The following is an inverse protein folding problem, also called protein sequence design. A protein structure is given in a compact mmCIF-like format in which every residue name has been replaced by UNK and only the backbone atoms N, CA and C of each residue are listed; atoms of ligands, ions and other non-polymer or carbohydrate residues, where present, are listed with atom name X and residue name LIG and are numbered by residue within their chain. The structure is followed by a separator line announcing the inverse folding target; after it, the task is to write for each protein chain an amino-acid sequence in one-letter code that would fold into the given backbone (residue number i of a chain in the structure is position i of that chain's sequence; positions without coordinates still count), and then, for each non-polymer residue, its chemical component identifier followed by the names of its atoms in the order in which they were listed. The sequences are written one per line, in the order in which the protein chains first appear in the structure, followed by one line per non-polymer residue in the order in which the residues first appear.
data_IF_380362707302
#
_entry.id   IF_380362707302
#
_cell.length_a   1.000
_cell.length_b   1.000
_cell.length_c   1.000
_cell.angle_alpha   90.00
_cell.angle_beta   90.00
_cell.angle_gamma   90.00
#
_symmetry.space_group_name_H-M   'P 1'
#
loop_
_entity.id
_entity.type
_entity.pdbx_description
1 polymer ?
#
# COMPACT_ATOMS: atom_id res chain seq x y z
N UNK A 1 -70.59 -44.86 18.18
CA UNK A 1 -69.68 -45.68 17.25
C UNK A 1 -69.41 -44.45 16.07
N UNK A 2 -68.26 -43.88 16.02
CA UNK A 2 -67.90 -43.05 14.95
C UNK A 2 -66.87 -41.83 15.33
N UNK A 3 -65.65 -42.23 15.39
CA UNK A 3 -64.72 -41.16 15.66
C UNK A 3 -64.73 -40.20 14.34
N UNK A 4 -64.88 -38.91 14.32
CA UNK A 4 -64.27 -37.91 13.13
C UNK A 4 -63.07 -37.22 13.98
N UNK A 5 -62.44 -37.66 13.53
CA UNK A 5 -60.55 -36.97 13.59
C UNK A 5 -60.58 -35.80 12.84
N UNK A 6 -60.03 -34.65 13.35
CA UNK A 6 -60.00 -33.34 13.17
C UNK A 6 -58.23 -33.27 12.48
N UNK A 7 -57.78 -33.47 11.72
CA UNK A 7 -56.96 -33.45 11.37
C UNK A 7 -56.19 -32.21 11.20
N UNK A 8 -55.35 -31.39 12.30
CA UNK A 8 -55.00 -30.45 12.74
C UNK A 8 -53.43 -30.35 11.77
N UNK A 9 -53.61 -29.43 10.60
CA UNK A 9 -51.93 -29.29 10.20
C UNK A 9 -51.11 -28.57 11.16
N UNK A 10 -49.95 -29.28 11.87
CA UNK A 10 -48.78 -28.42 12.04
C UNK A 10 -48.15 -28.11 11.03
N UNK A 11 -47.91 -26.15 11.16
CA UNK A 11 -47.51 -25.36 10.31
C UNK A 11 -45.87 -25.47 10.99
N UNK A 12 -45.06 -26.00 10.82
CA UNK A 12 -44.17 -25.93 11.21
C UNK A 12 -43.02 -24.38 11.26
N UNK A 13 -42.77 -24.13 11.84
CA UNK A 13 -42.21 -22.66 11.69
C UNK A 13 -40.31 -22.75 11.42
N UNK A 14 -40.25 -22.46 10.48
CA UNK A 14 -39.26 -22.33 9.82
C UNK A 14 -38.11 -21.64 10.31
N UNK A 15 -37.25 -22.26 11.24
CA UNK A 15 -36.42 -20.95 12.30
C UNK A 15 -35.53 -20.65 11.11
N UNK A 16 -35.50 -19.28 10.98
CA UNK A 16 -34.20 -18.48 10.29
C UNK A 16 -33.39 -18.76 11.11
N UNK A 17 -31.80 -19.68 10.55
CA UNK A 17 -30.79 -19.48 10.77
C UNK A 17 -29.63 -18.25 10.57
N UNK A 18 -30.55 -17.44 11.14
CA UNK A 18 -29.49 -15.95 10.73
C UNK A 18 -28.27 -16.48 11.59
N UNK A 19 -26.90 -16.29 10.49
CA UNK A 19 -25.65 -16.78 10.51
C UNK A 19 -25.15 -15.84 11.71
N UNK A 20 -24.59 -15.77 12.54
CA UNK A 20 -23.91 -14.65 13.33
C UNK A 20 -22.58 -14.84 12.46
N UNK A 21 -22.59 -13.69 11.92
CA UNK A 21 -21.30 -13.35 10.63
C UNK A 21 -20.06 -12.99 12.00
N UNK A 22 -19.71 -13.69 12.41
CA UNK A 22 -18.44 -12.85 13.38
C UNK A 22 -17.72 -11.92 12.58
N UNK A 23 -18.08 -10.95 12.65
CA UNK A 23 -17.23 -9.52 12.60
C UNK A 23 -16.08 -9.84 13.63
N UNK A 24 -14.89 -10.38 13.45
CA UNK A 24 -13.22 -10.84 13.65
C UNK A 24 -13.31 -9.10 13.43
N UNK A 25 -13.11 -8.10 14.91
CA UNK A 25 -12.40 -7.01 14.66
C UNK A 25 -10.70 -7.15 13.93
N UNK A 26 -10.64 -5.88 13.24
CA UNK A 26 -9.86 -5.98 12.30
C UNK A 26 -8.17 -5.87 13.15
N UNK A 27 -7.72 -6.89 12.90
CA UNK A 27 -6.12 -6.99 13.93
C UNK A 27 -5.68 -6.09 13.77
N UNK A 28 -5.22 -5.05 13.35
CA UNK A 28 -4.33 -3.69 12.63
C UNK A 28 -5.29 -3.07 12.23
N UNK A 29 -4.43 -1.29 12.15
CA UNK A 29 -5.31 -0.88 11.52
C UNK A 29 -4.19 -0.02 10.81
N UNK A 30 -4.33 0.70 9.32
CA UNK A 30 -3.01 1.20 8.46
C UNK A 30 -3.40 2.73 7.90
N UNK A 31 -3.05 3.87 8.38
CA UNK A 31 -3.17 4.84 7.58
C UNK A 31 -2.00 5.14 6.84
N UNK A 32 -1.85 5.42 5.84
CA UNK A 32 -1.10 5.06 4.08
C UNK A 32 -1.66 6.52 3.40
N UNK A 33 -0.15 7.32 3.74
CA UNK A 33 -0.36 8.95 3.25
C UNK A 33 0.40 8.80 1.72
N UNK A 34 -0.02 8.77 0.76
CA UNK A 34 0.78 9.47 -0.67
C UNK A 34 0.91 10.68 -0.80
N UNK A 35 1.81 11.11 -1.65
CA UNK A 35 2.28 12.07 -2.04
C UNK A 35 1.09 12.39 -3.07
N UNK A 36 1.31 11.39 -3.86
CA UNK A 36 0.39 11.36 -5.37
C UNK A 36 -1.05 11.16 -4.99
N UNK A 37 -1.95 11.62 -5.84
CA UNK A 37 -3.28 11.41 -5.75
C UNK A 37 -4.32 10.15 -6.50
N UNK A 38 -2.82 9.53 -7.49
CA UNK A 38 -3.06 8.85 -8.25
C UNK A 38 -2.33 7.68 -8.27
N UNK A 39 -1.46 7.25 -8.75
CA UNK A 39 -0.53 5.72 -9.04
C UNK A 39 -0.40 5.15 -7.82
N UNK A 40 0.05 5.63 -6.67
CA UNK A 40 0.43 5.06 -5.38
C UNK A 40 -0.99 4.80 -4.42
N UNK A 41 -1.87 5.40 -4.43
CA UNK A 41 -2.79 5.16 -3.64
C UNK A 41 -4.17 4.37 -4.69
N UNK A 42 -3.97 4.22 -6.25
CA UNK A 42 -4.94 3.31 -6.78
C UNK A 42 -3.97 1.65 -6.65
N UNK A 43 -2.72 1.72 -6.76
CA UNK A 43 -1.68 0.70 -6.57
C UNK A 43 -2.12 0.32 -4.75
N UNK A 44 -2.23 1.06 -4.06
CA UNK A 44 -2.28 0.20 -2.49
C UNK A 44 -3.40 -0.13 -2.22
N UNK A 45 -4.92 0.48 -2.71
CA UNK A 45 -6.44 0.29 -2.80
C UNK A 45 -6.44 -0.91 -3.47
N UNK A 46 -5.77 -1.38 -4.19
CA UNK A 46 -6.08 -2.81 -5.04
C UNK A 46 -5.76 -3.97 -3.97
N UNK A 47 -5.11 -3.58 -2.86
CA UNK A 47 -4.88 -4.82 -2.24
C UNK A 47 -6.14 -5.45 -1.60
N UNK A 48 -6.03 -7.19 -1.09
CA UNK A 48 -7.26 -7.69 -1.03
C UNK A 48 -7.18 -7.70 0.79
N UNK A 49 -6.93 -6.47 1.79
CA UNK A 49 -6.74 -6.72 2.84
C UNK A 49 -8.25 -7.06 3.69
N UNK A 50 -8.14 -8.43 4.24
CA UNK A 50 -8.94 -9.11 4.70
C UNK A 50 -9.25 -8.64 6.37
N UNK A 51 -7.77 -8.74 7.30
CA UNK A 51 -7.47 -8.91 8.66
C UNK A 51 -7.36 -7.69 9.12
N UNK A 52 -7.13 -6.43 8.22
CA UNK A 52 -6.95 -5.03 9.25
C UNK A 52 -7.55 -4.19 8.00
N UNK A 53 -7.59 -3.08 9.02
CA UNK A 53 -8.59 -1.61 8.24
C UNK A 53 -7.30 -1.43 7.23
N UNK A 54 -7.49 -0.57 6.60
CA UNK A 54 -6.61 0.34 5.80
C UNK A 54 -7.10 1.91 5.01
N UNK A 55 -6.49 2.60 5.44
CA UNK A 55 -7.02 4.02 5.42
C UNK A 55 -5.96 4.51 4.14
N UNK A 56 -6.22 4.98 2.69
CA UNK A 56 -5.57 5.37 1.93
C UNK A 56 -5.86 6.82 1.57
N UNK A 57 -5.31 8.01 1.98
CA UNK A 57 -5.02 9.46 1.11
C UNK A 57 -4.14 9.31 0.40
N UNK A 58 -4.50 10.18 -1.39
CA UNK A 58 -3.90 10.80 -2.17
C UNK A 58 -3.67 12.14 -1.58
N UNK A 59 -3.02 12.97 -1.68
CA UNK A 59 -3.00 14.32 -1.07
C UNK A 59 -2.24 15.52 -2.30
N UNK A 60 -1.79 14.73 -3.19
CA UNK A 60 -1.19 15.92 -3.77
C UNK A 60 -0.08 16.98 -3.93
N UNK A 61 0.06 16.47 -2.29
CA UNK A 61 0.86 17.77 -1.90
C UNK A 61 2.31 17.45 -1.74
N UNK A 62 2.90 18.35 -2.08
CA UNK A 62 4.85 19.04 -2.31
C UNK A 62 5.51 18.91 -1.22
N UNK A 63 6.75 18.11 -1.00
CA UNK A 63 8.07 18.56 -0.60
C UNK A 63 8.07 18.54 0.79
N UNK A 64 7.43 18.86 1.71
CA UNK A 64 7.14 18.51 3.65
C UNK A 64 6.07 18.56 4.26
N UNK A 65 5.12 19.21 3.44
CA UNK A 65 4.07 19.30 4.00
C UNK A 65 3.59 17.87 4.28
N UNK A 66 3.79 16.99 3.56
CA UNK A 66 2.80 15.57 3.92
C UNK A 66 3.07 14.72 5.57
N UNK A 67 4.08 14.92 5.87
CA UNK A 67 4.58 14.57 7.36
C UNK A 67 3.89 15.41 8.09
N UNK A 68 3.52 16.75 7.77
CA UNK A 68 2.56 17.51 8.96
C UNK A 68 1.30 17.13 9.05
N UNK A 69 1.37 17.21 7.23
CA UNK A 69 -0.26 16.82 7.43
C UNK A 69 -0.51 15.32 7.80
N UNK A 70 0.12 14.58 7.64
CA UNK A 70 -0.08 12.75 8.49
C UNK A 70 -0.58 13.18 10.17
N UNK A 71 0.56 14.09 11.07
CA UNK A 71 0.77 14.27 11.93
C UNK A 71 -0.91 15.19 12.15
N UNK A 72 -1.17 16.31 11.38
CA UNK A 72 -2.30 16.95 11.82
C UNK A 72 -4.00 15.85 11.17
N UNK A 73 -3.58 15.12 10.75
CA UNK A 73 -4.88 14.12 10.47
C UNK A 73 -4.83 13.16 11.32
N UNK A 74 -3.93 12.96 12.09
CA UNK A 74 -3.86 12.52 13.50
C UNK A 74 -4.11 13.08 14.51
N UNK A 75 -3.80 14.40 14.87
CA UNK A 75 -4.09 15.18 15.65
C UNK A 75 -5.80 15.50 15.73
N UNK A 76 -5.92 15.62 14.65
CA UNK A 76 -7.84 15.92 14.13
C UNK A 76 -8.48 14.89 14.40
N UNK A 77 -7.74 13.53 15.14
CA UNK A 77 -9.25 12.18 14.95
C UNK A 77 -8.71 11.66 16.64
N UNK A 78 -10.15 11.00 16.89
CA UNK A 78 -9.87 10.33 18.10
C UNK A 78 -9.34 8.68 18.20
N UNK A 79 -9.08 8.58 16.97
CA UNK A 79 -8.91 7.42 16.58
C UNK A 79 -7.78 6.92 16.08
N UNK A 80 -6.82 6.18 16.68
CA UNK A 80 -5.23 5.61 16.78
C UNK A 80 -4.99 4.48 15.29
N UNK A 81 -4.02 4.87 15.25
CA UNK A 81 -3.67 3.50 13.92
C UNK A 81 -2.31 3.12 14.63
N UNK A 82 -2.37 1.75 14.14
CA UNK A 82 -1.43 1.14 14.33
C UNK A 82 0.19 1.23 13.60
N UNK A 83 -0.20 1.51 12.22
CA UNK A 83 1.00 1.90 11.39
C UNK A 83 0.58 3.44 10.54
N UNK A 84 1.23 4.09 10.76
CA UNK A 84 1.13 5.58 9.79
C UNK A 84 2.42 5.78 8.53
N UNK A 85 1.84 4.67 7.47
CA UNK A 85 2.82 4.80 6.27
C UNK A 85 3.00 6.26 5.26
N UNK A 86 3.79 6.93 5.29
CA UNK A 86 4.16 8.22 4.51
C UNK A 86 4.98 7.34 3.00
N UNK A 87 4.18 7.97 1.84
CA UNK A 87 4.31 7.11 0.84
C UNK A 87 4.54 8.29 -0.38
N UNK A 88 6.14 8.11 -0.71
CA UNK A 88 6.26 9.32 -2.12
C UNK A 88 7.50 9.23 -2.47
N UNK A 89 8.00 10.07 -3.72
CA UNK A 89 9.04 9.80 -4.31
C UNK A 89 10.45 11.17 -4.21
N UNK A 90 11.22 10.17 -4.35
CA UNK A 90 12.45 11.60 -4.43
C UNK A 90 12.46 12.55 -5.15
N UNK A 91 11.79 12.53 -6.43
CA UNK A 91 11.62 13.86 -7.19
C UNK A 91 11.04 14.88 -6.78
N UNK A 92 10.36 14.32 -6.04
CA UNK A 92 9.08 15.95 -5.31
C UNK A 92 9.80 16.63 -4.71
N UNK A 93 10.95 16.06 -3.86
CA UNK A 93 11.83 16.28 -2.27
C UNK A 93 12.62 17.45 -3.25
N UNK A 94 13.95 17.96 -2.21
CA UNK A 94 14.97 18.43 -2.09
C UNK A 94 15.40 17.04 -1.36
N UNK A 95 16.97 16.92 -1.68
CA UNK A 95 17.71 16.04 -0.68
C UNK A 95 18.11 16.06 0.65
N UNK A 96 17.88 17.32 0.83
CA UNK A 96 17.40 17.30 2.45
C UNK A 96 15.97 17.54 2.73
N UNK A 97 15.10 17.65 2.35
CA UNK A 97 13.65 17.55 2.76
C UNK A 97 13.18 16.37 2.59
N UNK A 98 13.85 15.52 1.61
CA UNK A 98 13.53 13.74 1.43
C UNK A 98 14.17 13.24 2.33
N UNK A 99 15.33 13.51 3.02
CA UNK A 99 16.18 12.75 3.64
C UNK A 99 15.80 12.86 5.24
N UNK A 100 15.03 14.19 5.62
CA UNK A 100 14.54 14.42 6.96
C UNK A 100 12.85 13.76 6.91
N UNK A 101 12.50 13.54 5.88
CA UNK A 101 11.03 12.74 5.92
C UNK A 101 11.26 11.45 6.25
N UNK A 102 12.25 10.95 5.85
CA UNK A 102 12.95 9.67 5.91
C UNK A 102 13.31 9.48 7.55
N UNK A 103 14.41 10.22 7.96
CA UNK A 103 14.63 10.06 9.43
C UNK A 103 13.47 10.26 10.20
N UNK A 104 12.78 11.40 10.16
CA UNK A 104 11.75 11.28 11.07
C UNK A 104 10.72 10.30 11.23
N UNK A 105 10.29 9.45 10.45
CA UNK A 105 9.69 8.23 9.90
C UNK A 105 10.39 7.41 11.33
N UNK A 106 11.73 7.15 11.13
CA UNK A 106 12.56 6.22 11.44
C UNK A 106 12.64 6.68 13.18
N UNK A 107 12.88 8.05 14.00
CA UNK A 107 12.80 8.18 14.91
C UNK A 107 11.22 8.10 15.70
N UNK A 108 10.66 8.03 14.63
CA UNK A 108 9.03 7.91 15.30
C UNK A 108 8.54 6.37 15.26
N UNK A 109 9.02 5.52 15.05
CA UNK A 109 8.64 4.12 14.66
C UNK A 109 8.31 3.33 15.93
N UNK A 110 8.44 4.45 17.25
CA UNK A 110 7.63 3.79 17.93
C UNK A 110 6.53 4.41 18.35
N UNK A 111 5.94 5.51 17.77
CA UNK A 111 4.76 5.90 17.35
C UNK A 111 3.92 5.39 15.90
N UNK A 112 4.33 3.90 15.76
CA UNK A 112 3.55 3.50 14.22
C UNK A 112 4.25 4.48 13.07
N UNK A 113 4.86 5.48 12.88
CA UNK A 113 5.34 5.67 11.65
C UNK A 113 6.21 4.93 11.06
N UNK A 114 6.16 5.17 9.88
CA UNK A 114 6.52 3.94 8.66
C UNK A 114 6.80 5.18 7.16
N UNK A 115 7.78 4.71 6.37
CA UNK A 115 8.19 5.40 5.48
C UNK A 115 7.91 4.15 3.60
N UNK A 116 7.42 4.36 2.76
CA UNK A 116 7.75 3.66 1.59
C UNK A 116 7.82 4.72 0.04
N UNK A 117 9.24 4.81 0.41
CA UNK A 117 9.84 5.63 -0.78
C UNK A 117 10.45 5.02 -2.22
N UNK A 118 10.56 5.87 -3.08
CA UNK A 118 11.16 5.25 -4.24
C UNK A 118 12.21 6.59 -4.88
N UNK A 119 12.96 6.18 -5.17
CA UNK A 119 14.23 7.08 -5.74
C UNK A 119 15.10 6.63 -7.43
N UNK A 120 14.26 7.79 -8.35
CA UNK A 120 13.63 8.90 -7.93
C UNK A 120 12.04 8.72 -8.42
N UNK A 121 11.53 7.79 -8.34
CA UNK A 121 9.85 7.76 -8.74
C UNK A 121 9.47 6.40 -8.59
N UNK A 122 7.85 6.36 -7.90
CA UNK A 122 7.33 5.03 -8.01
C UNK A 122 7.15 3.84 -8.86
N UNK A 123 7.58 4.58 -10.27
CA UNK A 123 7.82 3.56 -11.23
C UNK A 123 8.87 3.16 -11.37
N UNK A 124 9.75 2.96 -10.76
CA UNK A 124 10.95 1.99 -9.88
C UNK A 124 10.58 0.83 -9.87
N UNK A 125 9.33 1.24 -8.68
CA UNK A 125 8.86 -0.15 -8.24
C UNK A 125 7.87 -1.39 -9.08
N UNK A 126 6.96 -0.52 -10.43
CA UNK A 126 7.08 -1.32 -11.40
C UNK A 126 8.17 -2.02 -12.04
N UNK A 127 9.01 -1.83 -12.70
CA UNK A 127 10.24 -1.58 -13.21
C UNK A 127 11.24 -2.94 -12.53
N UNK A 128 10.96 -2.95 -10.99
CA UNK A 128 11.47 -4.37 -10.68
C UNK A 128 10.53 -5.26 -10.54
N UNK A 129 9.25 -5.28 -11.18
CA UNK A 129 8.89 -6.89 -11.33
C UNK A 129 9.49 -6.97 -12.23
N UNK A 130 10.02 -6.50 -13.48
CA UNK A 130 10.55 -7.50 -13.94
C UNK A 130 11.85 -7.42 -14.50
N UNK A 131 12.90 -7.08 -13.49
CA UNK A 131 14.57 -6.86 -13.82
C UNK A 131 14.66 -6.19 -12.44
N UNK A 132 16.39 -6.45 -12.29
CA UNK A 132 16.96 -6.02 -11.34
C UNK A 132 17.19 -4.80 -12.10
N UNK A 133 16.91 -3.17 -11.66
CA UNK A 133 17.58 -2.32 -12.26
C UNK A 133 18.44 -1.34 -11.21
N UNK A 134 19.75 -1.22 -11.69
CA UNK A 134 21.14 -1.39 -10.76
C UNK A 134 21.35 0.24 -10.73
N UNK A 135 21.29 0.50 -12.42
CA UNK A 135 21.52 1.93 -12.46
C UNK A 135 20.92 2.86 -12.52
N UNK A 136 21.58 4.39 -12.47
CA UNK A 136 19.96 5.52 -11.95
C UNK A 136 19.40 5.73 -13.49
N UNK A 137 18.58 5.94 -13.26
CA UNK A 137 17.33 6.11 -14.14
C UNK A 137 16.80 7.17 -14.31
N UNK A 138 16.61 8.26 -15.07
CA UNK A 138 16.24 9.21 -15.00
C UNK A 138 14.25 9.02 -14.95
N UNK A 139 13.36 9.76 -14.28
CA UNK A 139 12.08 9.57 -14.23
C UNK A 139 11.31 9.38 -15.71
N UNK A 140 11.64 10.10 -16.50
CA UNK A 140 11.28 10.36 -18.17
C UNK A 140 11.96 9.27 -18.96
N UNK A 141 12.32 8.35 -18.46
CA UNK A 141 12.66 7.04 -19.19
C UNK A 141 11.84 5.66 -18.56
N UNK A 142 10.92 5.93 -17.50
CA UNK A 142 10.17 5.02 -17.01
C UNK A 142 9.14 4.50 -17.82
N UNK A 143 8.30 5.18 -18.80
CA UNK A 143 7.36 5.14 -19.01
C UNK A 143 7.46 4.30 -20.57
N UNK A 144 8.84 4.53 -21.51
CA UNK A 144 9.41 3.78 -22.22
C UNK A 144 9.73 2.40 -21.95
N UNK A 145 10.47 2.69 -20.83
CA UNK A 145 10.69 1.25 -20.27
C UNK A 145 9.70 -0.10 -19.82
N UNK A 146 8.61 0.82 -18.77
CA UNK A 146 7.38 -0.37 -18.54
C UNK A 146 6.58 -0.30 -19.73
N UNK A 147 6.87 0.24 -20.61
CA UNK A 147 5.93 -0.15 -22.20
C UNK A 147 6.72 -1.10 -22.81
N UNK A 148 7.99 -1.28 -22.83
CA UNK A 148 8.44 -2.12 -23.31
C UNK A 148 8.85 -3.78 -23.13
N UNK A 149 8.86 -3.66 -21.61
CA UNK A 149 8.34 -4.90 -20.48
C UNK A 149 6.99 -5.30 -20.58
N UNK A 150 6.29 -4.27 -20.49
CA UNK A 150 4.47 -4.86 -20.34
C UNK A 150 4.36 -5.12 -21.76
N UNK A 151 4.73 -5.20 -22.76
CA UNK A 151 4.78 -5.13 -24.63
C UNK A 151 3.11 -4.15 -24.51
N UNK A 152 2.92 -3.33 -24.31
CA UNK A 152 1.92 -2.50 -24.32
C UNK A 152 2.06 -0.80 -23.78
N UNK A 153 1.75 0.22 -23.99
CA UNK A 153 1.80 1.16 -24.31
C UNK A 153 1.76 1.55 -22.51
N UNK A 154 2.35 1.67 -21.82
CA UNK A 154 2.64 2.38 -19.99
C UNK A 154 2.19 4.10 -20.25
N UNK A 155 0.89 4.31 -19.59
CA UNK A 155 0.73 5.64 -19.39
C UNK A 155 0.73 5.97 -18.15
N UNK A 156 1.17 6.90 -17.33
CA UNK A 156 0.77 7.16 -15.89
C UNK A 156 -0.32 7.02 -15.66
N UNK A 157 -1.05 6.49 -14.71
CA UNK A 157 -1.93 5.88 -13.97
C UNK A 157 -2.45 4.97 -14.51
N UNK A 158 -1.88 3.77 -15.24
CA UNK A 158 -2.63 2.99 -16.07
C UNK A 158 -3.62 2.15 -14.98
N UNK A 159 -4.22 1.74 -15.60
CA UNK A 159 -5.40 0.97 -14.57
C UNK A 159 -4.89 -0.25 -13.87
N UNK A 160 -5.27 -1.34 -13.25
CA UNK A 160 -5.08 -2.58 -13.31
C UNK A 160 -3.61 -2.88 -12.95
N UNK A 161 -2.68 -2.22 -12.39
CA UNK A 161 -1.21 -2.16 -12.23
C UNK A 161 -1.09 -2.94 -11.47
N UNK A 162 -1.51 -3.27 -9.97
CA UNK A 162 -1.38 -4.19 -9.22
C UNK A 162 -1.32 -5.32 -9.21
N UNK A 163 -2.88 -5.93 -10.52
CA UNK A 163 -3.04 -7.17 -11.23
C UNK A 163 -2.21 -7.66 -12.02
N UNK A 164 -1.83 -6.58 -13.00
CA UNK A 164 -0.85 -7.07 -13.83
C UNK A 164 0.75 -7.32 -13.50
N UNK A 165 0.92 -6.73 -12.26
CA UNK A 165 2.50 -6.78 -11.58
C UNK A 165 2.17 -8.47 -11.08
N UNK A 166 1.57 -8.60 -9.83
CA UNK A 166 1.04 -9.21 -8.65
C UNK A 166 2.00 -10.80 -8.92
N UNK A 167 1.83 -11.32 -9.72
CA UNK A 167 2.74 -12.76 -10.29
C UNK A 167 3.80 -12.52 -9.78
N UNK A 168 4.40 -11.54 -10.41
CA UNK A 168 6.09 -11.47 -10.21
C UNK A 168 6.25 -10.20 -8.76
N UNK A 169 5.13 -9.78 -8.37
CA UNK A 169 5.54 -9.31 -6.69
C UNK A 169 6.61 -10.07 -5.88
N UNK A 170 6.83 -11.29 -5.86
CA UNK A 170 7.73 -11.64 -5.22
C UNK A 170 8.88 -11.19 -5.83
N UNK A 171 9.55 -11.25 -7.12
CA UNK A 171 10.64 -10.87 -7.62
C UNK A 171 11.19 -9.55 -7.24
N UNK A 172 10.17 -8.61 -7.36
CA UNK A 172 10.05 -6.96 -6.99
C UNK A 172 10.28 -6.49 -5.72
N UNK A 173 10.00 -7.43 -4.81
CA UNK A 173 10.97 -7.00 -3.06
C UNK A 173 12.15 -7.89 -3.20
N UNK A 174 12.57 -9.21 -3.44
CA UNK A 174 13.81 -9.55 -3.91
C UNK A 174 14.77 -8.12 -4.32
N UNK A 175 14.56 -8.29 -5.78
CA UNK A 175 15.20 -7.01 -6.64
C UNK A 175 15.33 -5.47 -5.32
N UNK A 176 14.33 -5.17 -4.59
CA UNK A 176 14.36 -4.03 -3.88
C UNK A 176 15.35 -3.92 -2.55
N UNK A 177 14.90 -5.73 -2.27
CA UNK A 177 15.80 -5.80 -0.60
C UNK A 177 17.32 -5.18 -1.01
N UNK A 178 17.62 -5.96 -2.45
CA UNK A 178 19.28 -6.43 -3.06
C UNK A 178 19.21 -4.34 -3.19
N UNK A 179 18.54 -3.71 -3.56
CA UNK A 179 18.81 -2.58 -4.03
C UNK A 179 19.03 -1.75 -2.43
N UNK A 180 18.25 -1.98 -1.74
CA UNK A 180 17.95 -1.19 -0.51
C UNK A 180 19.48 -1.57 0.66
N UNK A 181 19.92 -3.06 0.53
CA UNK A 181 20.98 -3.73 1.06
C UNK A 181 22.31 -2.69 0.88
N UNK A 182 22.15 -2.32 -0.16
CA UNK A 182 23.47 -1.02 -0.94
C UNK A 182 23.11 0.03 -0.63
N UNK A 183 22.27 0.56 0.32
CA UNK A 183 22.06 2.06 0.75
C UNK A 183 23.27 2.83 1.84
N UNK A 184 22.93 4.00 1.30
CA UNK A 184 23.86 4.66 2.26
C UNK A 184 22.90 5.27 3.27
N UNK A 185 23.76 6.34 4.29
CA UNK A 185 23.53 6.76 5.04
C UNK A 185 22.75 8.29 4.96
N UNK A 186 22.33 8.37 3.70
CA UNK A 186 21.70 9.20 2.55
C UNK A 186 20.93 8.89 1.57
N UNK A 187 19.40 8.33 2.06
CA UNK A 187 18.51 8.03 1.42
C UNK A 187 18.42 8.52 -0.50
N UNK A 188 18.24 10.21 0.16
CA UNK A 188 18.33 11.12 -0.96
C UNK A 188 19.44 10.59 -2.17
N UNK A 189 20.68 10.26 -2.10
CA UNK A 189 21.35 9.76 -2.60
C UNK A 189 21.57 8.25 -3.16
N UNK A 190 20.50 7.38 -3.07
CA UNK A 190 20.68 6.05 -2.78
C UNK A 190 19.32 6.14 -4.57
N UNK A 191 20.27 6.11 -5.65
CA UNK A 191 19.50 5.89 -6.54
C UNK A 191 20.08 5.12 -7.49
N UNK A 192 19.35 3.82 -7.86
CA UNK A 192 18.27 3.59 -8.20
C UNK A 192 17.98 2.65 -6.30
N UNK A 193 16.98 3.33 -5.59
CA UNK A 193 16.40 2.49 -4.49
C UNK A 193 15.14 2.65 -3.95
N UNK A 194 14.28 1.76 -3.43
CA UNK A 194 12.96 2.00 -3.11
C UNK A 194 12.58 1.48 -1.93
N UNK A 195 12.00 1.60 -0.57
CA UNK A 195 11.14 0.69 0.42
C UNK A 195 10.10 0.29 0.64
N UNK A 196 9.51 0.66 -0.59
CA UNK A 196 7.64 0.08 -1.09
C UNK A 196 7.72 -1.06 -1.15
N UNK A 197 8.59 -1.87 -1.15
CA UNK A 197 8.89 -3.53 -0.76
C UNK A 197 8.36 -3.92 0.44
N UNK A 198 8.66 -2.98 2.09
CA UNK A 198 8.64 -2.73 3.52
C UNK A 198 6.90 -3.00 3.19
N UNK A 199 6.17 -1.68 2.75
CA UNK A 199 4.49 -1.48 2.81
C UNK A 199 3.87 -3.15 2.06
N UNK A 200 4.48 -3.23 0.76
CA UNK A 200 3.46 -4.18 0.13
C UNK A 200 4.13 -5.51 0.84
N UNK A 201 5.25 -6.03 1.94
CA UNK A 201 5.35 -7.38 2.67
C UNK A 201 4.18 -7.34 3.70
N UNK A 202 4.37 -5.92 4.37
CA UNK A 202 3.35 -5.79 5.70
C UNK A 202 1.73 -6.12 5.11
N UNK A 203 1.67 -5.21 3.85
CA UNK A 203 -0.16 -5.51 3.14
C UNK A 203 -0.05 -7.03 3.24
N UNK A 204 0.97 -7.76 2.50
CA UNK A 204 0.41 -9.17 1.86
C UNK A 204 0.51 -9.98 3.03
N UNK A 205 0.96 -9.73 4.72
CA UNK A 205 0.74 -10.65 5.67
C UNK A 205 -0.53 -10.58 6.21
N UNK A 206 -0.99 -9.53 5.45
CA UNK A 206 -2.76 -9.48 5.73
C UNK A 206 -4.06 -9.91 4.74
N UNK A 207 -3.04 -10.18 3.68
CA UNK A 207 -4.23 -10.66 2.54
C UNK A 207 -4.68 -12.13 2.93
N UNK A 208 -5.93 -12.49 2.11
CA UNK A 208 -7.10 -13.44 2.02
C UNK A 208 -5.80 -14.76 2.19
N UNK A 209 -5.77 -15.79 3.19
CA UNK A 209 -5.64 -17.00 3.21
C UNK A 209 -6.44 -17.80 1.55
#
# INVERSE_FOLDING_TARGET
MGKRHKQQRRREKRESYEREVATRLPRKTFLIVCEGTKTEPNYFRSFEVLSAKVEIRGTGRNTLSLVHYAEQLLDERDEEFDEVWLVFDKDSFSSVSFNNAVFFCQAHHDKGFRVAYSNEAFELWYLLHFELITKPISRFNYNAMLSKRMKTYYKKNLPNMYQQLLPRQPLAIENAKLLYEKRSNSPAKDNPSTTVFQLVEELNSHLRD
#
